data_IF_718328907184
#
_entry.id   IF_718328907184
#
_cell.length_a   1.000
_cell.length_b   1.000
_cell.length_c   1.000
_cell.angle_alpha   90.00
_cell.angle_beta   90.00
_cell.angle_gamma   90.00
#
_symmetry.space_group_name_H-M   'P 1'
#
loop_
_entity.id
_entity.type
_entity.pdbx_description
1 polymer ?
#
# COMPACT_ATOMS: atom_id res chain seq x y z
N UNK A 1 -9.07 -19.08 18.11
CA UNK A 1 -8.39 -20.26 17.49
C UNK A 1 -9.79 -20.59 16.82
N UNK A 2 -9.95 -21.03 15.40
CA UNK A 2 -11.38 -21.93 15.12
C UNK A 2 -10.59 -23.40 15.79
N UNK A 3 -11.20 -24.14 16.36
CA UNK A 3 -11.23 -25.50 16.31
C UNK A 3 -11.19 -26.66 14.99
N UNK A 4 -10.03 -26.11 14.25
CA UNK A 4 -9.92 -26.59 13.00
C UNK A 4 -10.12 -28.32 12.79
N UNK A 5 -9.84 -29.04 14.27
CA UNK A 5 -10.22 -30.59 14.41
C UNK A 5 -12.11 -31.15 14.29
N UNK A 6 -12.55 -29.73 14.56
CA UNK A 6 -13.83 -30.24 15.31
C UNK A 6 -14.93 -30.02 13.20
N UNK A 7 -14.01 -28.88 12.70
CA UNK A 7 -14.68 -28.52 11.30
C UNK A 7 -15.04 -30.06 10.37
N UNK A 8 -16.06 -29.95 10.06
CA UNK A 8 -16.57 -31.20 8.74
C UNK A 8 -15.65 -30.93 7.26
N UNK A 9 -15.62 -31.93 6.39
CA UNK A 9 -14.36 -31.47 5.42
C UNK A 9 -15.66 -30.98 4.37
N UNK A 10 -16.60 -30.98 4.27
CA UNK A 10 -17.71 -30.03 3.19
C UNK A 10 -18.01 -29.09 4.33
N UNK A 11 -17.38 -28.28 5.26
CA UNK A 11 -17.49 -26.94 5.65
C UNK A 11 -16.55 -26.40 4.55
N UNK A 12 -17.33 -24.81 4.56
CA UNK A 12 -16.88 -23.65 3.43
C UNK A 12 -15.85 -22.82 4.51
N UNK A 13 -14.22 -22.99 3.84
CA UNK A 13 -12.92 -22.48 4.46
C UNK A 13 -13.07 -21.15 3.59
N UNK A 14 -13.01 -20.66 2.10
CA UNK A 14 -12.85 -20.40 1.20
C UNK A 14 -14.28 -19.90 0.66
N UNK A 15 -15.07 -18.67 1.57
CA UNK A 15 -16.37 -18.52 0.51
C UNK A 15 -16.45 -17.51 -0.14
N UNK A 16 -15.37 -17.04 -0.49
CA UNK A 16 -15.17 -16.23 -2.24
C UNK A 16 -14.48 -17.03 -3.42
N UNK A 17 -14.12 -18.68 -3.29
CA UNK A 17 -13.98 -19.91 -4.24
C UNK A 17 -14.19 -20.86 -3.63
N UNK A 18 -15.17 -20.95 -2.92
CA UNK A 18 -16.34 -22.32 -2.89
C UNK A 18 -15.32 -23.13 -2.20
N UNK A 19 -14.97 -23.34 -1.92
CA UNK A 19 -13.36 -24.35 -1.47
C UNK A 19 -13.38 -24.25 -0.04
N UNK A 20 -13.94 -26.17 0.46
CA UNK A 20 -14.10 -26.61 2.01
C UNK A 20 -12.68 -27.21 2.04
N UNK A 21 -12.90 -27.44 3.41
CA UNK A 21 -11.91 -28.61 4.32
C UNK A 21 -10.95 -29.12 3.57
N UNK A 22 -12.21 -30.10 3.32
CA UNK A 22 -11.46 -31.32 2.66
C UNK A 22 -10.87 -31.26 1.06
N UNK A 23 -11.34 -30.08 0.62
CA UNK A 23 -10.41 -30.06 -1.00
C UNK A 23 -9.11 -29.49 -0.72
N UNK A 24 -9.16 -28.99 1.03
CA UNK A 24 -7.69 -28.19 1.20
C UNK A 24 -7.03 -28.82 1.71
N UNK A 25 -7.36 -29.85 2.30
CA UNK A 25 -6.39 -31.30 3.56
C UNK A 25 -6.25 -32.33 2.15
N UNK A 26 -6.96 -32.39 1.04
CA UNK A 26 -6.76 -33.46 -0.13
C UNK A 26 -5.68 -32.70 -0.63
N UNK A 27 -5.41 -31.34 -1.10
CA UNK A 27 -4.93 -31.06 -1.74
C UNK A 27 -3.18 -30.99 -0.72
N UNK A 28 -3.21 -30.31 0.19
CA UNK A 28 -2.01 -30.73 1.55
C UNK A 28 -1.49 -32.00 1.71
N UNK A 29 -2.04 -33.14 1.14
CA UNK A 29 -1.37 -34.74 1.57
C UNK A 29 -1.41 -35.14 0.48
N UNK A 30 -2.20 -34.85 -0.71
CA UNK A 30 -1.88 -35.50 -2.52
C UNK A 30 -0.53 -34.31 -2.97
N UNK A 31 -0.37 -33.29 -2.96
CA UNK A 31 0.79 -32.88 -3.38
C UNK A 31 1.85 -32.37 -2.15
N UNK A 32 2.19 -32.43 -1.30
CA UNK A 32 2.91 -32.33 -0.49
C UNK A 32 2.72 -30.93 -0.03
N UNK A 33 1.77 -30.35 0.33
CA UNK A 33 1.72 -28.62 0.26
C UNK A 33 2.38 -28.33 1.77
N UNK A 34 3.85 -27.16 2.30
CA UNK A 34 3.62 -26.85 3.62
C UNK A 34 3.52 -25.12 3.81
N UNK A 35 2.99 -24.51 2.66
CA UNK A 35 2.29 -23.03 2.48
C UNK A 35 1.09 -22.93 2.29
N UNK A 36 0.65 -22.06 3.03
CA UNK A 36 -0.60 -21.24 2.55
C UNK A 36 -0.50 -20.94 0.86
N UNK A 37 -0.07 -20.22 0.53
CA UNK A 37 0.74 -19.72 -0.63
C UNK A 37 0.72 -20.75 -1.98
N UNK A 38 1.18 -22.25 -1.34
CA UNK A 38 0.80 -23.07 -2.25
C UNK A 38 -0.30 -23.74 -2.23
N UNK A 39 -0.98 -24.21 -1.28
CA UNK A 39 -2.95 -24.20 -0.97
C UNK A 39 -3.45 -23.17 -1.87
N UNK A 40 -3.38 -22.15 -1.85
CA UNK A 40 -3.86 -21.25 -2.21
C UNK A 40 -3.83 -21.75 -3.67
N UNK A 41 -2.38 -21.87 -4.41
CA UNK A 41 -2.02 -22.56 -5.97
C UNK A 41 -2.29 -23.36 -6.59
N UNK A 42 -2.69 -24.44 -5.42
CA UNK A 42 -3.64 -25.53 -5.84
C UNK A 42 -5.21 -25.57 -6.05
N UNK A 43 -5.68 -24.38 -4.90
CA UNK A 43 -6.97 -24.89 -4.81
C UNK A 43 -7.77 -23.39 -4.16
N UNK A 44 -7.31 -22.32 -5.20
CA UNK A 44 -7.80 -20.65 -5.18
C UNK A 44 -8.28 -20.61 -4.09
N UNK A 45 -8.07 -21.48 -2.22
CA UNK A 45 -8.52 -20.51 -1.16
C UNK A 45 -7.00 -19.40 -0.65
N UNK A 46 -7.81 -18.60 -0.26
CA UNK A 46 -7.09 -17.36 0.20
C UNK A 46 -7.04 -16.27 -1.67
N UNK A 47 -7.13 -16.62 -2.45
CA UNK A 47 -6.69 -15.91 -3.23
C UNK A 47 -7.85 -14.69 -3.66
N UNK A 48 -8.96 -14.47 -3.41
CA UNK A 48 -9.71 -13.59 -3.64
C UNK A 48 -9.35 -12.56 -2.22
N UNK A 49 -10.54 -12.81 -1.43
CA UNK A 49 -10.17 -11.54 -0.25
C UNK A 49 -9.11 -11.63 1.30
N UNK A 50 -8.64 -13.40 0.91
CA UNK A 50 -7.56 -13.84 1.41
C UNK A 50 -8.48 -13.82 2.85
N UNK A 51 -9.22 -13.52 3.53
CA UNK A 51 -9.95 -13.49 5.08
C UNK A 51 -9.83 -14.99 5.64
N UNK A 52 -9.64 -16.26 4.49
CA UNK A 52 -9.61 -17.50 5.19
C UNK A 52 -8.58 -18.23 5.07
N UNK A 53 -7.08 -17.17 4.80
CA UNK A 53 -5.58 -17.45 5.05
C UNK A 53 -4.86 -18.02 6.35
N UNK A 54 -5.89 -17.67 7.62
CA UNK A 54 -5.55 -18.42 8.91
C UNK A 54 -5.65 -19.47 9.43
N UNK A 55 -7.52 -19.72 9.01
CA UNK A 55 -7.65 -20.70 9.05
C UNK A 55 -7.13 -21.66 8.37
N UNK A 56 -6.53 -21.82 6.55
CA UNK A 56 -5.91 -22.77 5.82
C UNK A 56 -4.59 -22.47 6.55
N UNK A 57 -3.77 -21.80 7.14
CA UNK A 57 -2.98 -22.33 8.08
C UNK A 57 -2.77 -23.08 9.46
N UNK A 58 -3.79 -23.08 9.58
CA UNK A 58 -4.22 -23.63 11.04
C UNK A 58 -4.81 -25.14 10.24
N UNK A 59 -5.36 -25.62 9.20
CA UNK A 59 -5.51 -26.36 8.40
C UNK A 59 -4.12 -27.53 8.35
N UNK A 60 -3.16 -26.25 7.93
CA UNK A 60 -1.63 -26.76 7.88
C UNK A 60 -1.59 -27.68 8.55
N UNK A 61 -1.38 -26.51 9.80
CA UNK A 61 -0.35 -26.83 11.38
C UNK A 61 -1.19 -28.59 12.01
N UNK A 62 -2.59 -28.72 11.26
CA UNK A 62 -3.36 -29.97 12.00
C UNK A 62 -3.24 -31.29 11.12
N UNK A 63 -3.37 -30.91 9.79
CA UNK A 63 -2.66 -31.74 8.89
C UNK A 63 -1.76 -32.42 8.78
N UNK A 64 -0.32 -31.23 9.21
CA UNK A 64 0.99 -31.82 8.93
C UNK A 64 1.67 -31.93 10.22
N UNK A 65 0.82 -32.06 11.54
CA UNK A 65 1.23 -32.33 13.05
C UNK A 65 2.74 -31.72 13.09
N UNK A 66 3.72 -32.38 13.70
CA UNK A 66 5.14 -31.73 13.94
C UNK A 66 5.86 -31.86 12.57
N UNK A 67 5.65 -32.02 11.69
CA UNK A 67 5.59 -31.69 10.51
C UNK A 67 5.96 -30.26 9.66
N UNK A 68 4.87 -29.71 10.49
CA UNK A 68 4.81 -28.20 10.49
C UNK A 68 5.26 -27.34 11.01
N UNK A 69 6.16 -26.99 11.01
CA UNK A 69 6.98 -25.59 11.71
C UNK A 69 6.93 -24.38 11.07
N UNK A 70 5.49 -23.80 11.85
CA UNK A 70 5.55 -22.19 11.28
C UNK A 70 6.64 -21.17 11.32
N UNK A 71 7.74 -21.78 11.49
CA UNK A 71 8.96 -20.64 12.01
C UNK A 71 10.00 -21.07 11.76
N UNK A 72 10.20 -22.01 10.55
CA UNK A 72 11.51 -23.05 10.17
C UNK A 72 12.28 -22.74 9.23
N UNK A 73 10.78 -22.04 7.95
CA UNK A 73 11.13 -21.42 6.30
C UNK A 73 11.23 -19.87 6.18
N UNK A 74 12.16 -19.13 6.46
CA UNK A 74 12.04 -18.06 6.22
C UNK A 74 11.17 -17.95 4.13
N UNK A 75 9.97 -17.58 4.48
CA UNK A 75 9.26 -17.51 3.00
C UNK A 75 9.98 -17.08 1.57
N UNK A 76 10.01 -17.52 0.77
CA UNK A 76 11.18 -17.00 -0.40
C UNK A 76 9.87 -15.82 -0.87
N UNK A 77 9.93 -14.93 -1.03
CA UNK A 77 9.59 -13.95 -1.69
C UNK A 77 8.61 -14.07 -3.11
N UNK A 78 8.86 -15.21 -3.28
CA UNK A 78 8.28 -15.54 -4.59
C UNK A 78 8.48 -17.56 -5.03
N UNK A 79 7.64 -18.30 -5.97
CA UNK A 79 8.20 -19.43 -6.32
C UNK A 79 9.37 -19.51 -7.36
N UNK A 80 9.97 -18.60 -7.93
CA UNK A 80 10.90 -17.90 -8.91
C UNK A 80 12.08 -18.18 -8.02
N UNK A 81 12.33 -18.25 -7.26
CA UNK A 81 13.89 -18.01 -6.28
C UNK A 81 13.26 -18.66 -4.56
N UNK A 82 14.78 -19.58 -3.82
CA UNK A 82 14.14 -19.50 -2.60
C UNK A 82 14.54 -19.07 -1.80
N UNK A 83 15.06 -17.43 -2.77
CA UNK A 83 15.68 -16.50 -1.32
C UNK A 83 14.22 -15.92 -0.95
N UNK A 84 14.40 -15.25 0.28
CA UNK A 84 14.01 -14.38 1.59
C UNK A 84 13.80 -13.22 1.24
N UNK A 85 12.99 -12.47 1.61
CA UNK A 85 13.18 -10.78 1.71
C UNK A 85 14.77 -10.47 2.10
N UNK A 86 14.74 -10.88 3.24
CA UNK A 86 15.94 -10.66 3.86
C UNK A 86 17.26 -10.61 2.76
N UNK A 87 17.34 -11.71 2.79
CA UNK A 87 18.46 -12.78 1.46
C UNK A 87 18.50 -11.85 0.39
N UNK A 88 17.44 -11.87 -0.13
CA UNK A 88 17.62 -10.87 -1.33
C UNK A 88 18.24 -9.19 -1.17
N UNK A 89 17.65 -8.25 0.23
CA UNK A 89 18.21 -7.46 0.50
C UNK A 89 19.43 -7.64 0.78
N UNK A 90 20.23 -8.44 1.53
CA UNK A 90 21.60 -8.16 2.08
C UNK A 90 22.51 -8.54 0.44
N UNK A 91 21.96 -9.49 -0.75
CA UNK A 91 22.96 -9.62 -1.62
C UNK A 91 22.98 -8.40 -2.61
N UNK A 92 21.70 -8.03 -2.60
CA UNK A 92 21.68 -6.51 -3.12
C UNK A 92 22.65 -5.09 -2.76
N UNK A 93 22.58 -5.26 -1.48
CA UNK A 93 23.68 -3.97 -0.71
C UNK A 93 25.20 -5.01 -0.95
N UNK A 94 25.22 -6.04 -0.19
CA UNK A 94 26.71 -6.77 -0.61
C UNK A 94 27.68 -6.61 -2.68
N UNK A 95 26.73 -7.47 -2.88
CA UNK A 95 27.10 -7.27 -4.69
C UNK A 95 27.02 -5.75 -5.15
N UNK A 96 26.06 -4.84 -4.86
CA UNK A 96 25.91 -3.68 -4.94
C UNK A 96 25.07 -3.47 -6.29
N UNK A 97 24.08 -4.16 -6.61
CA UNK A 97 23.14 -4.96 -7.81
C UNK A 97 22.16 -3.37 -7.46
N UNK A 98 21.91 -2.84 -8.86
CA UNK A 98 21.36 -2.10 -9.56
C UNK A 98 19.88 -2.02 -10.13
N UNK A 99 20.05 -2.92 -10.93
CA UNK A 99 18.52 -3.27 -12.02
C UNK A 99 18.12 -4.56 -11.69
N UNK A 100 16.33 -4.98 -11.84
CA UNK A 100 15.91 -5.78 -11.34
C UNK A 100 16.29 -7.18 -12.50
N UNK A 101 16.77 -7.03 -13.75
CA UNK A 101 17.55 -7.95 -13.99
C UNK A 101 18.68 -8.29 -13.90
N UNK A 102 19.59 -7.35 -13.30
CA UNK A 102 20.71 -8.02 -12.62
C UNK A 102 20.58 -9.15 -11.31
N UNK A 103 19.78 -8.40 -10.87
CA UNK A 103 19.06 -8.86 -9.41
C UNK A 103 18.77 -10.39 -9.73
N UNK A 104 18.02 -10.57 -10.64
CA UNK A 104 17.06 -11.94 -11.09
C UNK A 104 18.20 -13.02 -11.40
N UNK A 105 19.22 -12.13 -12.36
CA UNK A 105 20.61 -12.66 -13.21
C UNK A 105 21.57 -13.42 -11.89
N UNK A 106 22.09 -12.67 -11.36
CA UNK A 106 23.34 -12.94 -10.43
C UNK A 106 22.75 -13.55 -9.35
N UNK A 107 21.29 -13.65 -8.68
CA UNK A 107 20.96 -14.04 -7.65
C UNK A 107 19.98 -15.54 -7.98
N UNK A 108 20.49 -16.13 -9.47
CA UNK A 108 19.72 -17.22 -10.02
C UNK A 108 18.68 -17.52 -10.16
N UNK A 109 17.44 -16.55 -10.28
CA UNK A 109 15.92 -17.01 -10.44
C UNK A 109 15.91 -17.89 -11.66
N UNK A 110 14.79 -18.85 -11.12
CA UNK A 110 14.23 -20.10 -12.08
C UNK A 110 13.76 -19.19 -13.45
N UNK A 111 13.11 -18.53 -13.19
CA UNK A 111 12.29 -17.51 -14.68
C UNK A 111 13.50 -16.14 -15.03
N UNK A 112 14.03 -16.22 -15.81
CA UNK A 112 14.64 -15.10 -16.12
C UNK A 112 13.84 -13.47 -16.91
N UNK A 113 12.41 -13.27 -16.73
CA UNK A 113 11.59 -12.79 -16.65
C UNK A 113 10.74 -12.47 -15.34
N UNK A 114 10.94 -13.40 -14.59
CA UNK A 114 10.46 -13.18 -13.17
C UNK A 114 9.10 -13.05 -13.23
N UNK A 115 8.00 -13.07 -12.21
CA UNK A 115 6.52 -12.81 -12.12
C UNK A 115 6.04 -11.72 -11.47
N UNK A 116 4.81 -11.20 -11.54
CA UNK A 116 4.51 -10.27 -10.78
C UNK A 116 4.63 -10.07 -9.42
N UNK A 117 4.78 -11.11 -8.82
CA UNK A 117 5.36 -10.93 -7.56
C UNK A 117 6.39 -10.26 -7.19
N UNK A 118 7.84 -10.89 -7.54
CA UNK A 118 9.43 -10.50 -7.45
C UNK A 118 9.41 -9.15 -8.39
N UNK A 119 8.95 -9.21 -9.51
CA UNK A 119 9.32 -7.90 -10.37
C UNK A 119 9.38 -6.52 -9.34
N UNK A 120 7.87 -6.18 -9.22
CA UNK A 120 7.58 -5.37 -8.15
C UNK A 120 8.26 -4.95 -7.15
N UNK A 121 8.82 -6.49 -6.16
CA UNK A 121 9.48 -6.44 -4.84
C UNK A 121 10.81 -6.27 -4.92
N UNK A 122 11.46 -6.48 -6.11
CA UNK A 122 12.55 -5.70 -5.85
C UNK A 122 13.21 -5.00 -6.46
N UNK A 123 12.24 -4.42 -7.55
CA UNK A 123 12.28 -2.75 -7.86
C UNK A 123 11.61 -1.63 -6.74
N UNK A 124 11.15 -2.07 -5.46
CA UNK A 124 10.96 -1.86 -4.47
C UNK A 124 12.07 -1.48 -3.52
N UNK A 125 12.96 -2.74 -3.57
CA UNK A 125 14.05 -3.02 -2.76
C UNK A 125 15.35 -2.22 -2.87
N UNK A 126 15.44 -2.42 -4.67
CA UNK A 126 16.28 -1.35 -5.03
C UNK A 126 16.22 0.11 -4.75
N UNK A 127 14.99 0.81 -4.88
CA UNK A 127 14.73 2.02 -4.71
C UNK A 127 14.92 2.43 -3.20
N UNK A 128 14.96 1.37 -2.46
CA UNK A 128 14.95 1.81 -0.54
C UNK A 128 16.14 1.61 -0.49
N UNK A 129 17.07 0.56 -0.87
CA UNK A 129 18.68 0.73 -1.07
C UNK A 129 19.53 1.39 -1.60
N UNK A 130 19.39 1.94 -2.87
CA UNK A 130 20.33 2.56 -3.38
C UNK A 130 19.15 3.92 -3.49
N UNK A 131 18.78 4.99 -2.42
CA UNK A 131 17.78 5.75 -2.47
C UNK A 131 18.97 6.70 -3.52
N UNK A 132 19.84 6.80 -3.64
CA UNK A 132 20.61 7.79 -4.40
C UNK A 132 20.68 7.94 -6.24
N UNK A 133 20.82 6.59 -6.53
CA UNK A 133 21.27 5.89 -7.58
C UNK A 133 20.22 5.29 -8.24
N UNK A 134 18.54 4.89 -8.04
CA UNK A 134 18.07 4.13 -8.23
C UNK A 134 17.63 4.46 -9.62
N UNK A 135 17.01 3.86 -10.29
CA UNK A 135 16.26 4.01 -11.33
C UNK A 135 15.37 3.51 -11.90
N UNK A 136 13.75 3.87 -11.34
CA UNK A 136 12.67 3.04 -11.57
C UNK A 136 12.27 2.50 -12.40
N UNK A 137 12.29 1.04 -12.07
CA UNK A 137 12.07 -0.03 -13.48
C UNK A 137 10.45 0.28 -13.49
N UNK A 138 9.77 1.14 -14.33
CA UNK A 138 8.55 0.97 -14.46
C UNK A 138 7.45 0.08 -15.00
N UNK A 139 8.19 -0.82 -15.56
CA UNK A 139 7.69 -2.21 -16.29
C UNK A 139 7.40 -3.29 -15.46
N UNK A 140 8.42 -3.41 -14.38
CA UNK A 140 8.18 -3.92 -12.75
C UNK A 140 7.27 -3.55 -12.15
N UNK A 141 6.73 -2.45 -12.23
CA UNK A 141 5.38 -1.86 -11.72
C UNK A 141 4.30 -2.74 -11.41
N UNK A 142 3.65 -2.98 -10.42
CA UNK A 142 1.91 -3.56 -10.53
C UNK A 142 1.50 -2.87 -11.78
N UNK A 143 0.30 -3.57 -12.18
CA UNK A 143 -0.55 -3.06 -13.22
C UNK A 143 -1.22 -1.53 -13.02
N UNK A 144 -1.88 -1.66 -12.37
CA UNK A 144 -2.66 0.10 -11.82
C UNK A 144 -1.38 1.18 -11.61
N UNK A 145 0.08 0.58 -11.42
CA UNK A 145 1.33 1.59 -10.87
C UNK A 145 1.75 2.13 -11.97
N UNK A 146 1.96 0.96 -13.15
CA UNK A 146 2.32 1.31 -14.76
C UNK A 146 1.48 2.22 -14.90
N UNK A 147 0.21 2.21 -14.96
CA UNK A 147 -0.92 3.22 -15.98
C UNK A 147 -0.98 4.59 -14.75
N UNK A 148 -0.94 4.82 -13.94
CA UNK A 148 -0.97 5.83 -12.58
C UNK A 148 -2.54 5.88 -12.30
N UNK A 149 -3.57 4.36 -12.36
CA UNK A 149 -4.49 4.71 -12.54
C UNK A 149 -5.37 3.67 -11.90
N UNK A 150 -5.96 3.40 -11.33
CA UNK A 150 -7.02 2.33 -11.34
C UNK A 150 -7.87 1.53 -12.90
N UNK A 151 -7.09 0.63 -12.83
CA UNK A 151 -8.22 -0.13 -14.09
C UNK A 151 -9.66 -0.81 -13.04
N UNK A 152 -10.53 -0.47 -13.75
CA UNK A 152 -11.86 -0.95 -13.42
C UNK A 152 -12.54 -2.49 -14.63
N UNK A 153 -13.57 -2.54 -13.69
CA UNK A 153 -13.74 -4.26 -14.43
C UNK A 153 -13.91 -3.95 -15.98
N UNK A 154 -14.79 -3.02 -16.25
CA UNK A 154 -14.87 -2.99 -17.87
C UNK A 154 -13.60 -2.22 -18.46
N UNK A 155 -12.80 -1.85 -18.20
CA UNK A 155 -11.45 -1.85 -18.96
C UNK A 155 -11.56 -0.45 -18.79
N UNK A 156 -12.22 0.59 -18.18
CA UNK A 156 -12.16 2.25 -18.14
C UNK A 156 -11.11 2.48 -17.20
N UNK A 157 -11.27 3.84 -16.78
CA UNK A 157 -10.02 4.06 -15.65
C UNK A 157 -10.81 5.04 -14.21
N UNK A 158 -10.37 5.09 -13.60
CA UNK A 158 -10.93 5.79 -12.12
C UNK A 158 -9.33 7.36 -12.28
N UNK A 159 -10.32 8.21 -12.10
CA UNK A 159 -8.84 9.23 -12.14
C UNK A 159 -9.61 10.15 -10.78
N UNK A 160 -8.56 10.15 -9.42
CA UNK A 160 -8.62 10.33 -8.44
C UNK A 160 -7.60 11.62 -8.10
N UNK A 161 -8.20 13.05 -8.28
CA UNK A 161 -7.31 13.70 -7.63
C UNK A 161 -6.61 14.37 -6.25
N UNK A 162 -6.15 14.49 -5.84
CA UNK A 162 -5.21 14.92 -4.58
C UNK A 162 -6.00 16.07 -3.86
N UNK A 163 -6.86 16.05 -2.66
CA UNK A 163 -7.41 16.46 -1.38
C UNK A 163 -6.76 16.35 -0.25
N UNK A 164 -5.99 17.07 -0.17
CA UNK A 164 -4.82 16.73 1.17
C UNK A 164 -6.18 17.22 2.70
N UNK A 165 -5.69 16.04 3.73
CA UNK A 165 -6.57 16.03 4.40
C UNK A 165 -8.40 15.99 4.34
N UNK A 166 -8.78 15.45 2.65
CA UNK A 166 -10.13 16.07 2.51
C UNK A 166 -10.74 17.35 2.34
N UNK A 167 -9.63 17.91 2.48
CA UNK A 167 -9.92 19.76 2.21
C UNK A 167 -10.03 20.03 0.56
N UNK A 168 -11.25 20.97 0.21
CA UNK A 168 -10.70 21.69 -1.06
C UNK A 168 -11.35 22.74 -1.39
N UNK A 169 -11.41 23.12 -2.33
CA UNK A 169 -11.62 24.94 -2.95
C UNK A 169 -13.15 24.69 -3.63
N UNK A 170 -13.71 25.51 -3.54
CA UNK A 170 -14.93 26.19 -4.16
C UNK A 170 -14.54 26.07 -6.12
N UNK A 171 -12.75 26.88 -6.53
CA UNK A 171 -12.27 26.46 -7.07
C UNK A 171 -12.17 25.14 -8.07
N UNK A 172 -11.43 24.37 -7.19
CA UNK A 172 -11.76 22.84 -7.63
C UNK A 172 -12.23 21.91 -7.95
N UNK A 173 -13.37 22.27 -6.90
CA UNK A 173 -14.91 21.68 -7.58
C UNK A 173 -15.33 21.76 -8.57
N UNK A 174 -15.17 22.92 -9.03
CA UNK A 174 -15.43 23.82 -10.09
C UNK A 174 -14.74 23.08 -11.07
N UNK A 175 -13.40 23.14 -11.32
CA UNK A 175 -12.52 22.72 -12.06
C UNK A 175 -12.96 21.39 -12.47
N UNK A 176 -12.94 20.25 -11.06
CA UNK A 176 -13.60 18.74 -11.68
C UNK A 176 -14.85 18.95 -12.19
N UNK A 177 -15.81 19.63 -11.81
CA UNK A 177 -17.01 19.68 -12.72
C UNK A 177 -16.74 20.04 -13.90
N UNK A 178 -16.37 20.75 -14.85
CA UNK A 178 -16.08 21.09 -15.78
C UNK A 178 -15.58 20.09 -16.62
N UNK A 179 -14.74 19.74 -16.13
CA UNK A 179 -13.34 18.37 -16.77
C UNK A 179 -14.36 17.44 -16.57
N UNK A 180 -15.20 17.00 -15.36
CA UNK A 180 -16.21 15.49 -15.76
C UNK A 180 -17.14 15.99 -17.22
N UNK A 181 -17.80 17.12 -17.05
CA UNK A 181 -18.76 17.57 -18.09
C UNK A 181 -17.74 17.21 -19.58
N UNK A 182 -16.30 17.98 -19.94
CA UNK A 182 -15.37 18.08 -20.90
C UNK A 182 -15.13 16.64 -21.62
N UNK A 183 -15.25 15.90 -20.85
CA UNK A 183 -14.78 14.56 -21.19
C UNK A 183 -16.09 13.39 -20.62
N UNK A 184 -17.04 13.53 -21.10
CA UNK A 184 -18.54 13.24 -20.35
C UNK A 184 -18.31 11.59 -19.53
N UNK A 185 -18.00 12.22 -18.49
CA UNK A 185 -16.96 11.54 -17.30
C UNK A 185 -18.74 10.95 -16.60
N UNK A 186 -18.77 8.88 -16.92
CA UNK A 186 -20.22 8.79 -16.57
C UNK A 186 -20.69 8.93 -14.92
N UNK A 187 -19.90 8.66 -13.98
CA UNK A 187 -19.81 8.67 -12.75
C UNK A 187 -19.13 9.46 -12.13
N UNK A 188 -19.50 10.64 -10.81
CA UNK A 188 -18.86 11.44 -10.33
C UNK A 188 -19.10 10.85 -8.73
N UNK A 189 -18.25 10.49 -7.62
CA UNK A 189 -18.72 9.73 -6.61
C UNK A 189 -17.35 10.54 -5.52
N UNK A 190 -18.09 10.57 -4.49
CA UNK A 190 -17.38 11.38 -3.36
C UNK A 190 -17.25 9.78 -2.77
N UNK A 191 -15.77 9.71 -2.28
CA UNK A 191 -14.77 8.13 -2.33
C UNK A 191 -14.78 7.91 -0.91
N UNK A 192 -14.71 6.68 -0.05
CA UNK A 192 -14.27 6.56 0.99
C UNK A 192 -13.20 7.16 2.06
N UNK A 193 -12.12 7.39 1.37
CA UNK A 193 -11.05 8.64 1.44
C UNK A 193 -11.31 9.85 1.53
N UNK A 194 -12.40 10.43 1.39
CA UNK A 194 -12.72 12.13 1.16
C UNK A 194 -11.60 12.98 0.20
N UNK A 195 -12.58 11.91 -0.65
CA UNK A 195 -11.74 13.04 -2.19
C UNK A 195 -13.30 12.27 -3.26
N UNK A 196 -12.54 13.17 -4.59
CA UNK A 196 -13.68 12.90 -5.38
C UNK A 196 -13.05 11.94 -6.81
N UNK A 197 -14.18 10.88 -7.04
CA UNK A 197 -13.10 9.64 -8.22
C UNK A 197 -14.53 10.40 -9.08
N UNK A 198 -13.51 10.32 -10.62
CA UNK A 198 -14.32 10.36 -12.04
C UNK A 198 -14.21 9.19 -12.66
N UNK A 199 -15.23 8.39 -12.57
CA UNK A 199 -14.87 6.80 -13.00
C UNK A 199 -15.64 6.63 -14.27
N UNK A 200 -15.08 5.90 -15.29
CA UNK A 200 -15.27 5.08 -16.61
C UNK A 200 -14.40 5.64 -17.65
N UNK A 201 -13.20 6.38 -17.05
CA UNK A 201 -13.02 7.25 -17.91
C UNK A 201 -12.34 6.41 -18.76
N UNK A 202 -11.82 6.58 -20.16
CA UNK A 202 -11.07 6.00 -21.23
C UNK A 202 -9.55 6.08 -21.18
N UNK A 203 -8.85 5.29 -21.69
CA UNK A 203 -7.41 5.14 -21.41
C UNK A 203 -7.09 6.19 -21.79
N UNK A 204 -7.25 6.86 -22.90
CA UNK A 204 -6.65 7.90 -24.21
C UNK A 204 -6.84 9.32 -23.58
N UNK A 205 -8.20 9.30 -22.80
CA UNK A 205 -8.55 10.63 -21.88
C UNK A 205 -7.60 10.84 -20.90
N UNK A 206 -6.96 10.01 -20.61
CA UNK A 206 -6.22 9.83 -19.02
C UNK A 206 -5.48 11.28 -18.80
N UNK A 207 -4.42 11.56 -19.79
CA UNK A 207 -3.31 12.12 -20.58
C UNK A 207 -4.12 13.97 -20.37
N UNK A 208 -4.89 14.36 -21.11
CA UNK A 208 -5.51 15.48 -21.35
C UNK A 208 -6.46 15.94 -19.96
N UNK A 209 -7.14 14.75 -19.05
CA UNK A 209 -8.04 15.22 -17.97
C UNK A 209 -7.18 15.37 -16.94
N UNK A 210 -5.50 14.82 -16.86
CA UNK A 210 -4.64 15.47 -15.66
C UNK A 210 -4.28 16.47 -15.92
N UNK A 211 -3.98 17.18 -17.30
CA UNK A 211 -3.45 18.33 -17.64
C UNK A 211 -4.89 19.98 -17.15
N UNK A 212 -5.38 19.16 -17.92
CA UNK A 212 -6.89 20.03 -17.45
C UNK A 212 -7.28 20.50 -16.10
N UNK A 213 -7.56 18.99 -15.27
CA UNK A 213 -7.24 19.26 -13.97
C UNK A 213 -6.40 20.36 -13.19
N UNK A 214 -4.84 20.18 -13.53
CA UNK A 214 -4.13 20.79 -13.09
C UNK A 214 -3.69 20.40 -11.38
N UNK A 215 -4.41 19.25 -11.47
CA UNK A 215 -3.85 19.00 -9.85
C UNK A 215 -3.39 17.63 -9.49
N UNK A 216 -2.36 17.84 -8.51
CA UNK A 216 -1.71 16.28 -8.21
C UNK A 216 -2.13 15.10 -8.16
N UNK A 217 -2.08 13.70 -8.81
CA UNK A 217 -2.43 12.38 -8.72
C UNK A 217 -2.66 12.12 -6.57
N UNK A 218 -3.91 11.04 -6.66
CA UNK A 218 -4.27 11.07 -5.23
C UNK A 218 -3.67 9.86 -4.80
N UNK A 219 -3.02 8.97 -5.76
CA UNK A 219 -2.49 8.02 -5.69
C UNK A 219 -3.80 6.81 -5.36
N UNK A 220 -4.66 7.13 -6.05
CA UNK A 220 -5.59 5.69 -5.55
C UNK A 220 -5.27 4.10 -5.59
N UNK A 221 -4.47 3.82 -6.66
CA UNK A 221 -3.67 2.93 -7.39
C UNK A 221 -2.87 2.16 -6.84
N UNK A 222 -1.67 3.36 -6.05
CA UNK A 222 -0.54 2.60 -5.61
C UNK A 222 -0.34 1.81 -4.66
N UNK A 223 0.96 1.56 -3.91
CA UNK A 223 1.34 1.20 -2.50
C UNK A 223 1.75 2.46 -1.94
N UNK A 224 1.20 3.31 -1.86
CA UNK A 224 1.93 4.31 -1.05
C UNK A 224 0.72 5.10 0.32
N UNK A 225 1.04 6.42 0.32
CA UNK A 225 -0.13 7.17 1.38
C UNK A 225 -0.95 7.19 0.51
N UNK A 226 -2.15 6.72 0.40
CA UNK A 226 -3.22 6.60 -0.12
C UNK A 226 -4.09 7.98 0.46
N UNK A 227 -4.33 8.51 1.62
CA UNK A 227 -5.31 9.43 1.86
C UNK A 227 -5.18 9.61 3.47
N UNK A 228 -5.23 11.01 3.71
CA UNK A 228 -5.15 11.37 5.35
C UNK A 228 -6.44 11.61 5.76
N UNK A 229 -7.43 10.69 6.34
CA UNK A 229 -8.75 11.79 6.31
C UNK A 229 -8.60 12.51 7.87
N UNK A 230 -9.63 13.94 7.47
CA UNK A 230 -9.71 14.77 8.84
C UNK A 230 -11.02 14.84 9.22
N UNK A 231 -11.30 15.45 10.35
CA UNK A 231 -12.41 15.51 10.60
C UNK A 231 -12.46 17.33 11.16
N UNK A 232 -13.46 17.96 11.15
CA UNK A 232 -13.51 19.11 10.98
C UNK A 232 -12.79 20.15 11.99
N UNK A 233 -11.93 18.89 13.26
CA UNK A 233 -11.03 19.98 14.04
C UNK A 233 -11.64 20.84 15.38
N UNK A 234 -10.78 21.64 15.85
CA UNK A 234 -11.11 22.59 16.61
C UNK A 234 -11.54 23.80 16.35
N UNK A 235 -11.12 23.99 14.51
CA UNK A 235 -11.97 25.27 14.07
C UNK A 235 -13.39 25.04 14.07
N UNK A 236 -13.99 24.20 14.06
CA UNK A 236 -15.30 23.41 13.70
C UNK A 236 -15.70 23.19 14.47
N UNK A 237 -15.47 22.47 15.62
CA UNK A 237 -16.15 21.47 15.99
C UNK A 237 -16.01 21.71 17.50
N UNK A 238 -17.53 21.79 18.47
CA UNK A 238 -17.30 21.87 19.65
C UNK A 238 -16.34 21.22 20.48
N UNK A 239 -16.49 19.76 20.55
CA UNK A 239 -15.52 18.85 20.84
C UNK A 239 -14.03 18.47 20.42
N UNK A 240 -13.74 19.18 19.54
CA UNK A 240 -12.22 19.52 19.02
C UNK A 240 -11.32 19.87 19.45
N UNK A 241 -10.42 19.00 20.07
CA UNK A 241 -9.38 19.89 21.08
C UNK A 241 -7.80 20.33 20.22
N UNK A 242 -8.38 19.40 19.10
CA UNK A 242 -6.64 19.90 18.15
C UNK A 242 -7.06 20.44 16.69
N UNK A 243 -6.12 21.17 16.24
CA UNK A 243 -6.16 21.10 14.71
C UNK A 243 -6.09 19.84 13.85
N UNK A 244 -6.82 19.08 13.03
CA UNK A 244 -6.87 18.06 12.79
C UNK A 244 -6.83 17.99 11.01
N UNK A 245 -7.35 19.47 10.66
CA UNK A 245 -6.83 19.42 8.64
C UNK A 245 -5.52 20.15 8.94
N UNK A 246 -5.18 21.11 9.54
CA UNK A 246 -3.83 21.51 9.65
C UNK A 246 -3.39 20.37 9.60
N UNK A 247 -2.86 19.24 10.73
CA UNK A 247 -1.89 18.50 11.14
C UNK A 247 -2.06 17.46 9.66
N UNK A 248 -3.29 17.24 9.24
CA UNK A 248 -3.54 16.14 8.12
C UNK A 248 -3.49 16.39 6.62
N UNK A 249 -3.61 17.79 6.25
CA UNK A 249 -2.34 18.32 5.18
C UNK A 249 -1.21 18.55 4.91
N UNK A 250 -0.44 18.74 6.12
CA UNK A 250 0.92 18.55 6.68
C UNK A 250 1.43 17.08 6.63
N UNK A 251 0.93 15.88 6.70
CA UNK A 251 1.06 14.76 6.88
C UNK A 251 1.28 14.06 5.14
N UNK A 252 -0.38 14.32 4.49
CA UNK A 252 -0.45 14.07 3.29
C UNK A 252 0.40 14.69 2.70
N UNK A 253 0.46 15.79 2.40
CA UNK A 253 1.68 16.85 1.62
C UNK A 253 3.57 16.37 1.86
N UNK A 254 3.81 15.87 2.87
CA UNK A 254 5.01 15.25 3.15
C UNK A 254 5.12 13.82 2.57
N UNK A 255 4.50 12.93 3.18
CA UNK A 255 4.38 11.46 2.74
C UNK A 255 3.28 11.17 1.10
N UNK A 256 2.43 12.05 0.55
CA UNK A 256 1.99 11.44 -0.57
C UNK A 256 2.37 10.54 -1.33
N UNK A 257 3.96 10.80 -1.65
CA UNK A 257 4.58 9.97 -2.71
C UNK A 257 5.53 8.88 -2.23
N UNK A 258 5.40 8.58 -0.93
CA UNK A 258 6.18 7.60 -0.71
C UNK A 258 5.91 6.05 -1.12
N UNK A 259 6.46 5.50 -1.62
CA UNK A 259 6.21 3.98 -2.15
C UNK A 259 6.64 3.22 -0.80
N UNK A 260 5.66 2.28 -0.45
CA UNK A 260 5.74 1.70 0.97
C UNK A 260 5.07 0.55 0.35
N UNK A 261 5.47 -0.59 1.26
CA UNK A 261 5.65 -2.09 0.81
C UNK A 261 4.29 -2.42 0.71
N UNK A 262 3.00 -1.95 1.35
CA UNK A 262 1.81 -1.45 0.97
C UNK A 262 0.99 -0.42 1.01
N UNK A 263 -0.10 -0.60 0.49
CA UNK A 263 -1.25 1.02 0.54
C UNK A 263 -0.94 1.66 1.93
N UNK A 264 -0.78 2.48 2.69
CA UNK A 264 -0.94 3.11 3.70
C UNK A 264 -2.26 4.05 3.73
N UNK A 265 -2.89 4.11 4.87
CA UNK A 265 -4.19 4.98 5.17
C UNK A 265 -4.02 5.63 6.47
N UNK A 266 -4.01 7.25 6.46
CA UNK A 266 -4.12 8.25 7.85
C UNK A 266 -5.20 8.45 7.81
N UNK A 267 -4.94 9.24 9.55
CA UNK A 267 -6.58 9.79 9.79
C UNK A 267 -6.47 10.80 10.96
N UNK A 268 -6.80 11.70 11.29
CA UNK A 268 -6.52 12.74 12.23
C UNK A 268 -8.03 13.15 12.63
N UNK A 269 -8.19 12.63 13.72
CA UNK A 269 -9.80 12.64 14.61
C UNK A 269 -9.11 13.44 15.46
N UNK A 270 -10.46 15.28 15.87
CA UNK A 270 -9.69 16.30 16.72
C UNK A 270 -10.38 15.97 18.17
N UNK A 271 -10.96 14.34 18.50
CA UNK A 271 -11.29 13.85 19.75
C UNK A 271 -11.44 12.64 19.78
N UNK A 272 -11.72 11.90 21.36
CA UNK A 272 -12.26 10.55 21.29
C UNK A 272 -13.27 10.25 19.88
N UNK A 273 -14.31 10.83 19.58
CA UNK A 273 -15.77 10.25 19.16
C UNK A 273 -14.99 9.87 17.67
N UNK A 274 -13.65 10.06 17.38
CA UNK A 274 -13.18 9.07 16.04
C UNK A 274 -13.82 9.20 14.75
N UNK A 275 -14.26 10.72 14.61
CA UNK A 275 -14.99 10.97 13.15
C UNK A 275 -14.03 10.75 11.72
N UNK A 276 -12.70 10.47 11.82
CA UNK A 276 -12.23 10.34 10.41
C UNK A 276 -11.87 9.02 10.92
N UNK A 277 -12.15 8.17 11.75
CA UNK A 277 -11.85 6.80 12.16
C UNK A 277 -9.92 6.08 12.30
N UNK A 278 -9.72 7.13 12.86
CA UNK A 278 -8.04 7.63 13.24
C UNK A 278 -7.79 5.78 13.47
N UNK A 279 -8.92 5.54 14.67
CA UNK A 279 -8.58 3.95 15.29
C UNK A 279 -8.61 2.74 14.33
N UNK A 280 -9.02 2.82 13.20
CA UNK A 280 -8.61 1.49 12.28
C UNK A 280 -8.39 2.08 11.11
N UNK A 281 -6.89 3.19 11.72
CA UNK A 281 -5.91 3.53 10.39
C UNK A 281 -4.87 2.56 10.26
N UNK A 282 -4.18 2.58 9.10
CA UNK A 282 -2.37 2.60 9.59
C UNK A 282 -1.42 3.47 10.60
N UNK A 283 -1.90 4.29 10.47
CA UNK A 283 -1.85 5.33 11.44
C UNK A 283 -2.65 6.08 11.80
N UNK A 284 -3.15 6.15 13.28
CA UNK A 284 -4.34 7.34 13.68
C UNK A 284 -4.12 8.21 14.44
N UNK A 285 -4.42 9.63 14.48
CA UNK A 285 -4.31 10.47 15.54
C UNK A 285 -5.17 10.77 16.22
N UNK A 286 -5.53 10.94 17.26
CA UNK A 286 -6.69 11.32 18.05
C UNK A 286 -6.57 12.18 19.36
N UNK A 287 -6.91 13.35 18.89
CA UNK A 287 -6.78 14.88 19.38
C UNK A 287 -7.48 14.63 21.44
N UNK A 288 -6.62 15.13 21.95
CA UNK A 288 -6.75 15.34 23.37
C UNK A 288 -6.20 16.50 23.76
N UNK A 289 -6.43 16.68 25.33
CA UNK A 289 -6.08 18.42 25.77
C UNK A 289 -5.00 19.05 25.14
N UNK A 290 -3.73 17.61 25.48
CA UNK A 290 -2.37 18.50 25.27
C UNK A 290 -1.57 17.84 24.39
N UNK A 291 -2.23 17.41 23.19
CA UNK A 291 -1.74 16.65 21.69
C UNK A 291 -2.49 15.80 21.07
N UNK A 292 -2.09 14.71 20.66
CA UNK A 292 -2.75 13.82 19.98
C UNK A 292 -2.06 12.81 20.25
N UNK A 293 -2.80 11.61 20.85
CA UNK A 293 -2.34 10.07 20.94
C UNK A 293 -1.96 9.57 19.40
N UNK A 294 -1.37 8.85 19.51
CA UNK A 294 -0.94 8.06 17.79
C UNK A 294 -1.46 6.49 18.42
N UNK A 295 -2.26 6.26 17.11
CA UNK A 295 -2.58 4.71 17.21
C UNK A 295 -1.78 4.52 15.77
N UNK A 296 -1.27 2.94 15.87
CA UNK A 296 -0.80 2.56 14.61
C UNK A 296 -1.26 0.75 14.37
N UNK A 297 -0.66 0.42 13.20
CA UNK A 297 -1.36 -0.83 12.43
C UNK A 297 -2.78 -0.93 12.51
N UNK A 298 -3.68 -0.20 12.54
CA UNK A 298 -4.98 -0.41 12.49
C UNK A 298 -5.88 -0.92 11.10
N UNK A 299 -6.64 -1.32 10.52
CA UNK A 299 -6.56 -1.95 9.49
C UNK A 299 -8.71 -1.65 9.19
N UNK A 300 -9.13 -1.40 8.60
CA UNK A 300 -10.64 -1.12 7.98
C UNK A 300 -10.86 -1.66 6.99
N UNK A 301 -9.93 -2.91 6.68
CA UNK A 301 -10.60 -3.78 5.37
C UNK A 301 -11.07 -5.16 5.92
N UNK A 302 -10.77 -6.24 5.11
CA UNK A 302 -11.48 -7.81 5.36
C UNK A 302 -10.61 -8.20 6.94
N UNK A 303 -9.45 -7.70 7.18
CA UNK A 303 -9.32 -8.60 8.46
C UNK A 303 -9.27 -6.83 9.42
N UNK A 304 -10.41 -6.46 10.02
CA UNK A 304 -10.86 -5.60 10.93
C UNK A 304 -9.80 -5.78 12.09
N UNK A 305 -8.86 -4.25 12.20
CA UNK A 305 -8.50 -4.97 13.23
C UNK A 305 -8.26 -3.08 13.83
N UNK A 306 -8.53 -2.84 15.09
CA UNK A 306 -8.43 -1.60 15.78
C UNK A 306 -6.54 -1.68 16.06
N UNK A 307 -6.06 -0.10 15.70
CA UNK A 307 -5.01 0.02 16.19
C UNK A 307 -4.39 0.08 17.53
N UNK A 308 -2.60 -0.01 17.57
CA UNK A 308 -2.68 0.03 19.07
C UNK A 308 -1.79 1.18 19.33
N UNK A 309 -2.21 1.75 21.04
CA UNK A 309 -1.49 2.66 20.92
C UNK A 309 -0.12 3.01 21.51
N UNK A 310 0.56 4.02 20.26
CA UNK A 310 1.83 4.13 20.55
C UNK A 310 2.31 4.32 21.17
N UNK A 311 1.89 5.76 21.78
CA UNK A 311 1.81 7.22 22.51
C UNK A 311 1.59 8.42 22.01
N UNK A 312 2.13 9.48 22.46
CA UNK A 312 0.97 10.62 22.71
C UNK A 312 2.58 11.75 22.07
N UNK A 313 2.16 12.36 21.51
CA UNK A 313 2.79 13.93 21.30
C UNK A 313 2.71 14.95 21.49
N UNK A 314 2.95 16.25 21.32
CA UNK A 314 2.51 17.39 22.09
C UNK A 314 2.22 18.30 20.71
N UNK A 315 3.14 18.34 19.97
CA UNK A 315 2.74 19.43 18.83
C UNK A 315 2.89 18.27 17.48
N UNK A 316 2.89 19.11 16.26
CA UNK A 316 2.21 18.50 14.36
C UNK A 316 3.75 18.24 14.58
N UNK A 317 4.92 18.54 14.72
CA UNK A 317 5.99 18.67 14.09
C UNK A 317 6.46 17.23 15.07
N UNK A 318 6.44 16.82 16.29
CA UNK A 318 6.97 15.79 16.84
C UNK A 318 5.79 14.13 15.91
N UNK A 319 4.48 14.97 15.77
CA UNK A 319 3.31 13.67 15.02
C UNK A 319 4.23 13.55 13.61
N UNK A 320 4.86 14.40 12.97
CA UNK A 320 5.26 14.17 11.30
C UNK A 320 6.42 13.46 11.33
N UNK A 321 7.85 14.13 12.85
CA UNK A 321 8.47 13.40 12.88
C UNK A 321 8.92 11.53 13.07
N UNK A 322 7.92 11.55 14.19
CA UNK A 322 7.19 10.27 14.32
C UNK A 322 7.12 9.37 13.52
N UNK A 323 5.82 10.07 12.43
CA UNK A 323 5.36 9.11 11.45
C UNK A 323 6.30 8.83 10.53
N UNK A 324 7.42 9.75 10.19
CA UNK A 324 8.03 9.85 8.93
C UNK A 324 9.11 8.34 9.29
N UNK A 325 9.97 8.40 11.01
CA UNK A 325 10.56 7.03 11.95
C UNK A 325 9.83 5.84 11.29
N UNK A 326 8.76 6.11 11.73
CA UNK A 326 7.94 4.72 11.74
C UNK A 326 7.53 4.26 10.59
N UNK A 327 7.13 5.34 9.64
CA UNK A 327 6.64 4.92 7.84
C UNK A 327 8.58 4.33 6.94
N UNK A 328 9.42 4.39 7.10
CA UNK A 328 10.56 4.44 6.93
C UNK A 328 11.52 2.92 8.24
N UNK A 329 11.10 2.92 9.13
CA UNK A 329 11.04 1.41 9.84
C UNK A 329 10.06 0.84 9.21
N UNK A 330 8.95 0.60 8.80
CA UNK A 330 8.16 0.22 8.06
C UNK A 330 8.73 -0.20 6.55
N UNK A 331 9.33 0.89 5.99
CA UNK A 331 9.62 0.03 4.97
C UNK A 331 10.81 -0.53 4.73
N UNK A 332 11.82 -0.64 5.85
CA UNK A 332 12.97 -1.30 5.84
C UNK A 332 13.00 -2.61 6.61
N UNK A 333 12.32 -2.63 7.06
CA UNK A 333 11.42 -4.13 7.44
C UNK A 333 10.35 -5.21 7.05
N UNK A 334 9.45 -4.57 6.36
CA UNK A 334 8.37 -5.34 6.05
C UNK A 334 8.41 -5.75 4.84
N UNK A 335 7.65 -7.26 4.67
CA UNK A 335 7.73 -7.75 3.26
C UNK A 335 6.89 -6.79 2.61
N UNK A 336 7.26 -7.37 1.04
CA UNK A 336 6.66 -6.30 -0.12
C UNK A 336 4.91 -7.25 0.02
N UNK A 337 4.39 -6.03 0.15
CA UNK A 337 2.59 -6.53 -0.22
C UNK A 337 2.40 -6.72 1.54
N UNK A 338 3.36 -6.92 2.66
CA UNK A 338 2.64 -7.16 3.78
C UNK A 338 1.93 -5.57 4.52
N UNK A 339 0.74 -6.01 5.10
CA UNK A 339 0.34 -4.58 5.28
C UNK A 339 0.76 -3.87 7.29
N UNK A 340 1.06 -2.60 7.75
CA UNK A 340 1.19 -2.40 8.52
C UNK A 340 0.85 -3.32 10.01
N UNK A 341 -0.62 -3.64 9.82
CA UNK A 341 -1.44 -4.40 10.77
C UNK A 341 -0.25 -5.38 10.55
N UNK A 342 -0.23 -6.39 9.69
CA UNK A 342 0.40 -7.88 9.92
C UNK A 342 2.41 -7.57 9.91
N UNK A 343 2.93 -6.70 9.52
CA UNK A 343 4.00 -6.39 9.76
C UNK A 343 4.39 -5.85 11.30
N UNK A 344 3.63 -5.19 12.34
CA UNK A 344 3.51 -5.03 13.69
C UNK A 344 3.05 -6.25 14.62
N UNK A 345 2.38 -7.12 14.35
CA UNK A 345 1.89 -8.39 14.52
C UNK A 345 3.27 -9.12 14.75
N UNK A 346 4.03 -8.99 13.70
CA UNK A 346 5.17 -10.18 13.54
C UNK A 346 6.57 -9.16 14.36
N UNK A 347 6.52 -8.31 14.16
CA UNK A 347 7.63 -7.43 14.48
C UNK A 347 7.84 -7.26 16.36
N UNK A 348 6.21 -6.60 16.44
CA UNK A 348 5.65 -6.55 17.84
C UNK A 348 6.04 -5.01 18.23
N UNK A 349 4.71 -4.70 19.16
CA UNK A 349 5.14 -3.42 19.16
C UNK A 349 6.08 -2.40 20.08
N UNK A 350 6.59 -3.56 21.47
CA UNK A 350 7.06 -2.79 21.97
C UNK A 350 8.61 -2.59 21.76
N UNK A 351 9.02 -3.58 20.43
CA UNK A 351 10.21 -3.47 19.45
C UNK A 351 10.13 -2.17 18.95
N UNK A 352 9.26 -1.72 18.46
CA UNK A 352 8.96 -0.86 17.57
C UNK A 352 9.33 0.93 18.09
N UNK A 353 8.45 0.54 19.22
CA UNK A 353 8.35 1.51 20.30
C UNK A 353 10.26 1.72 20.74
N UNK A 354 10.76 0.86 21.01
CA UNK A 354 12.24 0.56 21.31
C UNK A 354 13.29 1.31 20.28
N UNK A 355 12.92 0.73 19.51
CA UNK A 355 13.60 1.30 18.42
C UNK A 355 13.22 2.92 18.04
N UNK A 356 11.92 3.61 17.68
CA UNK A 356 11.87 4.91 17.64
C UNK A 356 11.98 5.65 18.66
N UNK A 357 11.71 5.17 19.72
CA UNK A 357 12.93 5.92 21.21
C UNK A 357 13.60 6.31 21.40
N UNK A 358 14.50 5.57 20.54
CA UNK A 358 16.52 6.17 20.38
C UNK A 358 15.87 7.38 19.14
N UNK A 359 16.54 8.63 20.15
CA UNK A 359 16.65 9.61 19.35
C UNK A 359 17.56 9.64 18.15
N UNK A 360 18.83 8.86 17.79
CA UNK A 360 20.02 9.00 16.68
C UNK A 360 19.34 7.40 15.62
N UNK A 361 18.68 6.50 15.76
CA UNK A 361 17.80 6.02 14.70
C UNK A 361 16.74 6.69 14.43
N UNK A 362 16.18 7.36 15.08
CA UNK A 362 14.97 8.11 14.61
C UNK A 362 15.21 9.00 13.68
N UNK A 363 16.45 9.90 14.07
CA UNK A 363 16.87 11.09 12.98
C UNK A 363 17.39 10.06 11.80
N UNK A 364 18.08 9.32 11.85
CA UNK A 364 18.41 8.43 10.44
C UNK A 364 17.40 7.63 9.97
N UNK A 365 16.86 7.55 10.40
CA UNK A 365 15.70 7.05 9.64
C UNK A 365 14.96 8.00 8.96
N UNK A 366 14.33 9.01 9.89
CA UNK A 366 14.00 10.04 9.09
C UNK A 366 14.60 11.51 8.10
N UNK A 367 16.36 10.99 7.67
CA UNK A 367 17.24 11.35 7.17
C UNK A 367 16.90 10.68 5.53
N UNK A 368 17.06 9.42 5.79
CA UNK A 368 16.79 8.38 4.70
C UNK A 368 15.23 8.81 4.07
N UNK A 369 14.50 9.05 4.76
CA UNK A 369 12.99 9.07 4.70
C UNK A 369 12.90 10.32 3.22
N UNK A 370 13.60 11.78 4.02
CA UNK A 370 13.59 12.96 2.83
C UNK A 370 14.02 12.90 2.57
N UNK A 371 15.18 12.12 1.87
CA UNK A 371 16.47 11.46 0.68
C UNK A 371 15.13 11.08 -0.11
N UNK A 372 14.55 9.73 0.13
CA UNK A 372 13.45 9.33 -0.37
C UNK A 372 12.66 10.39 -0.90
N UNK A 373 12.01 11.12 -0.28
CA UNK A 373 11.25 11.89 -0.77
C UNK A 373 11.73 13.06 -1.49
N UNK A 374 12.22 13.31 -1.56
CA UNK A 374 13.43 14.54 -2.23
C UNK A 374 13.30 13.98 -4.18
N UNK A 375 13.73 12.86 -4.75
CA UNK A 375 13.70 12.24 -5.62
C UNK A 375 11.99 11.72 -6.22
N UNK A 376 10.97 12.02 -5.73
CA UNK A 376 9.87 11.40 -6.48
C UNK A 376 9.27 12.85 -6.91
N UNK A 377 9.06 12.61 -8.33
CA UNK A 377 8.17 13.07 -9.65
C UNK A 377 6.40 12.92 -9.17
N UNK A 378 6.13 13.74 -9.55
CA UNK A 378 4.78 13.77 -9.95
C UNK A 378 4.05 12.73 -11.02
N UNK A 379 3.62 12.17 -10.94
CA UNK A 379 3.56 10.82 -12.35
C UNK A 379 2.67 11.02 -13.38
N UNK A 380 1.87 12.49 -13.19
CA UNK A 380 1.14 12.58 -14.78
C UNK A 380 1.77 13.77 -14.78
N UNK A 381 2.44 14.83 -14.37
CA UNK A 381 3.40 15.77 -14.98
C UNK A 381 4.38 15.31 -15.71
N UNK A 382 5.02 13.91 -15.24
CA UNK A 382 6.07 12.88 -15.74
C UNK A 382 5.61 12.58 -17.04
N UNK A 383 4.50 11.94 -17.33
CA UNK A 383 3.37 11.40 -18.26
C UNK A 383 3.18 12.46 -19.63
N UNK A 384 2.46 14.07 -18.83
CA UNK A 384 2.62 14.96 -19.93
C UNK A 384 3.65 15.62 -20.23
N UNK A 385 4.97 15.55 -19.58
CA UNK A 385 5.80 16.62 -20.10
C UNK A 385 6.86 15.73 -21.21
N UNK A 386 6.50 14.25 -21.07
CA UNK A 386 7.24 13.11 -21.64
C UNK A 386 6.40 12.74 -22.73
N UNK A 387 6.77 12.93 -24.14
CA UNK A 387 5.86 12.40 -25.37
C UNK A 387 5.74 10.62 -25.04
N UNK A 388 7.21 9.86 -25.25
CA UNK A 388 7.10 8.51 -25.01
C UNK A 388 6.66 7.75 -24.35
N UNK A 389 6.38 8.49 -22.55
CA UNK A 389 5.67 7.68 -22.15
C UNK A 389 4.04 8.66 -22.03
N UNK A 390 3.36 9.87 -22.18
CA UNK A 390 1.85 9.55 -22.87
C UNK A 390 1.57 8.78 -24.33
N UNK A 391 2.52 8.28 -24.89
CA UNK A 391 2.02 7.85 -26.30
C UNK A 391 1.72 6.81 -25.57
N UNK A 392 1.72 5.61 -24.59
CA UNK A 392 1.58 4.69 -24.41
C UNK A 392 0.37 4.97 -23.87
N UNK A 393 -0.30 5.71 -23.70
CA UNK A 393 -2.11 5.43 -23.50
C UNK A 393 -2.72 5.80 -24.64
N UNK A 394 -2.09 5.81 -25.80
CA UNK A 394 -2.87 6.33 -27.56
C UNK A 394 -2.96 4.98 -27.66
N UNK A 395 -3.72 4.55 -28.80
CA UNK A 395 -3.91 3.50 -29.39
C UNK A 395 -2.88 3.92 -30.73
N UNK A 396 -2.29 2.71 -31.58
CA UNK A 396 -1.20 3.23 -32.41
C UNK A 396 -1.39 3.82 -34.02
N UNK A 397 -3.15 3.75 -33.73
CA UNK A 397 -3.60 4.63 -35.05
C UNK A 397 -3.09 6.38 -34.23
N UNK A 398 -3.70 6.24 -33.22
CA UNK A 398 -3.82 8.06 -32.52
C UNK A 398 -2.68 8.64 -32.61
N UNK A 399 -1.43 7.61 -32.31
CA UNK A 399 -0.07 8.38 -32.28
C UNK A 399 0.67 8.56 -33.84
N UNK A 400 -0.14 7.83 -34.91
CA UNK A 400 0.42 8.34 -36.37
C UNK A 400 -0.05 9.37 -36.79
N UNK A 401 -1.84 10.03 -35.95
CA UNK A 401 -2.34 11.15 -36.18
C UNK A 401 -1.41 12.54 -36.41
N UNK A 402 -0.93 12.27 -34.88
CA UNK A 402 -0.15 13.51 -34.03
C UNK A 402 1.52 13.92 -35.26
N UNK A 403 1.52 12.92 -35.70
CA UNK A 403 2.99 12.74 -36.24
C UNK A 403 2.84 13.58 -37.78
N UNK A 404 1.65 13.73 -38.29
CA UNK A 404 1.22 14.40 -39.50
C UNK A 404 0.98 15.77 -39.18
#
# INVERSE_FOLDING_TARGET
ANDVGSMADDDLVCGCNGVSKGTIVNAIQGNGLTTVDEVGGCTNAGRSCGRCKSTISDILAYTLGDQYNKSAKKASICSCTHLSRDEVVAEIKEKGLTSVKEVMNVLGWKNEEGCSKCRPAINYYLGMINIENHRDDRDSRLVNEKMHANIQKDGTYTVVPRMYGGVTSAKDLKTIAEVAEKYDVPLVKLTGGQRIGLFGVKKEDLPAIWEDLAMPSGYAYGKTLRTVKTCVGSQFCRYGTQDTMGLGIKLEKKFERLDTPHKVKMGVSGCPRNCAEAGIKDIGFVGVDDGFEIYVAGNGGTDLRAGDLFGKVKTEEEAIELTGAYLQYYRETAEYLERTSKWLERVGLDHVKEVLTNEETRKALNKRMDQTLERYIEPWKEVIDHKEIRDKYYTVHQVLETVK
#
